data_IF_908587165205
#
_entry.id   IF_908587165205
#
_cell.length_a   1.000
_cell.length_b   1.000
_cell.length_c   1.000
_cell.angle_alpha   90.00
_cell.angle_beta   90.00
_cell.angle_gamma   90.00
#
_symmetry.space_group_name_H-M   'P 1'
#
loop_
_entity.id
_entity.type
_entity.pdbx_description
1 polymer ?
#
# COMPACT_ATOMS: atom_id res chain seq x y z
N UNK A 1 0.25 8.27 -22.30
CA UNK A 1 0.29 9.21 -21.12
C UNK A 1 0.65 8.16 -19.98
N UNK A 2 1.57 7.83 -19.28
CA UNK A 2 1.79 6.70 -18.49
C UNK A 2 1.07 6.95 -17.38
N UNK A 3 1.07 5.62 -16.11
CA UNK A 3 0.31 5.64 -15.31
C UNK A 3 0.79 6.53 -14.04
N UNK A 4 2.28 7.08 -13.85
CA UNK A 4 2.65 7.92 -13.32
C UNK A 4 2.59 9.37 -13.86
N UNK A 5 2.39 10.24 -14.97
CA UNK A 5 1.97 11.26 -15.59
C UNK A 5 0.31 11.53 -15.22
N UNK A 6 -0.27 10.36 -15.13
CA UNK A 6 -2.19 10.46 -14.74
C UNK A 6 -2.30 10.60 -13.44
N UNK A 7 -1.17 9.91 -12.20
CA UNK A 7 -1.55 10.11 -11.05
C UNK A 7 -0.45 11.51 -10.45
N UNK A 8 0.38 12.47 -11.11
CA UNK A 8 1.44 12.67 -10.29
C UNK A 8 0.91 13.97 -9.42
N UNK A 9 -0.15 14.30 -9.81
CA UNK A 9 -1.03 15.62 -8.88
C UNK A 9 -1.32 14.67 -7.69
N UNK A 10 -1.91 13.60 -7.14
CA UNK A 10 -2.57 12.78 -6.01
C UNK A 10 -1.33 12.36 -5.60
N UNK A 11 -0.03 11.89 -6.48
CA UNK A 11 0.60 11.50 -5.50
C UNK A 11 1.56 12.69 -4.56
N UNK A 12 1.99 13.44 -5.20
CA UNK A 12 1.89 15.00 -4.14
C UNK A 12 1.08 15.36 -3.32
N UNK A 13 0.12 15.51 -3.45
CA UNK A 13 -0.29 15.63 -2.58
C UNK A 13 -0.74 14.57 -1.50
N UNK A 14 -0.24 12.98 -1.69
CA UNK A 14 -0.21 11.88 -0.56
C UNK A 14 0.92 12.34 0.09
N UNK A 15 2.12 12.63 -0.69
CA UNK A 15 2.92 13.19 0.42
C UNK A 15 3.42 14.25 0.98
N UNK A 16 1.91 15.30 1.23
CA UNK A 16 1.71 16.70 1.48
C UNK A 16 1.32 16.39 3.10
N UNK A 17 0.34 15.26 2.99
CA UNK A 17 -0.24 15.13 4.04
C UNK A 17 0.53 14.83 5.38
N UNK A 18 0.37 15.36 6.78
CA UNK A 18 0.79 15.18 8.05
C UNK A 18 1.66 13.82 8.29
N UNK A 19 0.76 12.56 8.09
CA UNK A 19 1.45 11.58 8.68
C UNK A 19 2.50 10.90 7.16
N UNK A 20 2.07 11.22 6.48
CA UNK A 20 3.33 10.93 4.99
C UNK A 20 5.04 11.31 5.34
N UNK A 21 4.66 12.76 6.13
CA UNK A 21 5.42 13.82 6.10
C UNK A 21 6.37 13.24 7.90
N UNK A 22 5.47 12.47 8.67
CA UNK A 22 5.97 12.24 9.84
C UNK A 22 6.84 10.37 9.80
N UNK A 23 5.89 9.89 8.90
CA UNK A 23 6.89 8.22 8.49
C UNK A 23 8.41 8.53 7.40
N UNK A 24 8.13 10.02 6.24
CA UNK A 24 9.09 9.91 5.71
C UNK A 24 10.33 10.63 6.50
N UNK A 25 10.13 11.52 7.28
CA UNK A 25 11.27 11.73 8.39
C UNK A 25 11.88 10.95 9.43
N UNK A 26 10.80 9.80 9.71
CA UNK A 26 11.15 9.24 10.85
C UNK A 26 10.74 9.67 12.17
N UNK A 27 10.18 10.59 11.84
CA UNK A 27 9.39 11.61 13.67
C UNK A 27 7.86 10.82 13.79
N UNK A 28 8.15 9.35 13.35
CA UNK A 28 6.73 8.68 14.26
C UNK A 28 7.15 7.65 15.45
N UNK A 29 6.27 7.30 15.99
CA UNK A 29 6.29 6.43 17.25
C UNK A 29 5.96 5.19 17.00
N UNK A 30 6.30 4.70 17.82
CA UNK A 30 6.60 3.04 17.65
C UNK A 30 5.10 2.55 17.42
N UNK A 31 4.22 3.10 18.23
CA UNK A 31 2.84 3.15 18.40
C UNK A 31 1.48 3.50 17.13
N UNK A 32 2.20 4.28 16.56
CA UNK A 32 1.86 4.95 15.30
C UNK A 32 1.97 4.30 14.16
N UNK A 33 3.11 3.63 14.17
CA UNK A 33 3.72 2.81 13.02
C UNK A 33 3.50 1.56 13.15
N UNK A 34 3.44 0.72 14.29
CA UNK A 34 2.03 -0.60 14.47
C UNK A 34 0.82 -0.12 14.17
N UNK A 35 0.56 0.86 14.57
CA UNK A 35 -1.05 1.09 13.74
C UNK A 35 -1.18 1.06 12.47
N UNK A 36 -0.30 2.26 11.95
CA UNK A 36 0.02 2.25 10.04
C UNK A 36 -0.19 0.85 9.97
N UNK A 37 1.23 -0.17 10.55
CA UNK A 37 1.27 -1.41 9.77
C UNK A 37 -0.15 -2.62 9.83
N UNK A 38 -1.16 -2.06 11.05
CA UNK A 38 -2.31 -2.56 11.08
C UNK A 38 -3.42 -2.46 10.16
N UNK A 39 -3.09 -1.06 9.51
CA UNK A 39 -3.87 -0.62 8.56
C UNK A 39 -3.74 -1.17 7.20
N UNK A 40 -2.30 -1.25 7.16
CA UNK A 40 -1.74 -1.84 6.17
C UNK A 40 -2.11 -3.53 5.62
N UNK A 41 -2.05 -4.10 7.21
CA UNK A 41 -2.51 -5.80 6.70
C UNK A 41 -4.33 -5.80 5.83
N UNK A 42 -5.03 -5.13 6.56
CA UNK A 42 -6.52 -4.69 6.11
C UNK A 42 -6.47 -4.34 4.86
N UNK A 43 -5.66 -3.65 4.38
CA UNK A 43 -5.91 -3.21 3.07
C UNK A 43 -4.83 -4.35 1.73
N UNK A 44 -3.91 -4.89 2.18
CA UNK A 44 -3.04 -5.83 1.18
C UNK A 44 -3.83 -6.77 1.48
N UNK A 45 -4.62 -7.84 2.19
CA UNK A 45 -5.48 -8.96 2.57
C UNK A 45 -6.01 -9.35 1.14
N UNK A 46 -7.13 -8.05 1.26
CA UNK A 46 -8.17 -8.52 -0.02
C UNK A 46 -6.92 -7.67 -1.40
N UNK A 47 -6.68 -6.91 -1.21
CA UNK A 47 -6.00 -6.57 -2.53
C UNK A 47 -4.82 -7.69 -3.22
N UNK A 48 -3.78 -8.19 -2.22
CA UNK A 48 -3.58 -9.31 -2.95
C UNK A 48 -4.51 -10.82 -3.35
N UNK A 49 -5.15 -10.88 -2.48
CA UNK A 49 -5.64 -12.14 -2.59
C UNK A 49 -6.61 -11.98 -4.12
N UNK A 50 -7.08 -10.97 -4.44
CA UNK A 50 -8.04 -10.65 -5.81
C UNK A 50 -6.65 -11.01 -7.07
N UNK A 51 -5.68 -10.12 -6.46
CA UNK A 51 -4.77 -10.55 -7.40
C UNK A 51 -4.23 -11.78 -7.88
N UNK A 52 -3.69 -12.23 -6.87
CA UNK A 52 -3.37 -13.97 -6.86
C UNK A 52 -4.38 -14.76 -7.69
N UNK A 53 -5.50 -14.31 -7.11
CA UNK A 53 -6.89 -15.27 -7.70
C UNK A 53 -6.98 -14.85 -9.64
N UNK A 54 -6.08 -13.98 -9.76
CA UNK A 54 -5.78 -13.45 -11.66
C UNK A 54 -4.53 -13.71 -11.89
N UNK A 55 -4.18 -14.34 -11.47
CA UNK A 55 -2.84 -14.83 -11.70
C UNK A 55 -1.59 -13.91 -11.73
N UNK A 56 -2.00 -12.59 -11.67
CA UNK A 56 -1.39 -11.90 -11.56
C UNK A 56 0.83 -11.43 -10.65
N UNK A 57 0.59 -12.31 -9.99
CA UNK A 57 1.47 -12.87 -9.12
C UNK A 57 2.83 -14.05 -9.70
N UNK A 58 2.25 -14.28 -10.70
CA UNK A 58 3.29 -15.81 -11.30
C UNK A 58 4.34 -14.65 -12.26
N UNK A 59 3.89 -13.76 -12.81
CA UNK A 59 5.32 -12.71 -13.52
C UNK A 59 5.89 -11.48 -12.59
N UNK A 60 4.85 -11.83 -11.46
CA UNK A 60 5.75 -10.88 -10.29
C UNK A 60 6.25 -11.52 -9.02
N UNK A 61 7.17 -12.95 -9.26
CA UNK A 61 7.76 -13.19 -7.72
C UNK A 61 8.33 -12.04 -6.96
N UNK A 62 7.99 -12.86 -5.69
CA UNK A 62 8.32 -11.28 -4.63
C UNK A 62 7.79 -10.41 -4.74
N UNK A 63 7.03 -10.46 -4.89
CA UNK A 63 6.22 -8.80 -4.91
C UNK A 63 4.94 -8.85 -3.76
N UNK A 64 4.71 -9.75 -3.74
CA UNK A 64 3.61 -10.43 -2.35
C UNK A 64 3.80 -9.43 -0.61
N UNK A 65 3.10 -8.80 -0.06
CA UNK A 65 3.50 -8.33 1.45
C UNK A 65 2.94 -8.44 2.44
N UNK A 66 1.67 -9.17 2.15
CA UNK A 66 0.85 -9.32 3.70
C UNK A 66 1.86 -10.17 4.25
N UNK A 67 2.48 -11.82 4.12
CA UNK A 67 3.03 -12.13 5.02
C UNK A 67 4.37 -11.31 5.62
N UNK A 68 5.07 -10.83 4.75
CA UNK A 68 6.50 -9.23 5.16
C UNK A 68 5.56 -8.03 5.99
N UNK A 69 4.20 -8.14 5.81
CA UNK A 69 3.44 -6.73 6.87
C UNK A 69 3.22 -7.16 8.28
N UNK A 70 2.84 -8.80 8.22
CA UNK A 70 2.19 -9.00 9.42
C UNK A 70 3.55 -9.67 10.20
N UNK A 71 4.97 -10.04 10.00
CA UNK A 71 6.40 -10.13 10.22
C UNK A 71 6.06 -9.09 11.15
N UNK A 72 6.73 -7.66 10.34
CA UNK A 72 6.81 -6.45 11.09
C UNK A 72 5.80 -6.16 11.89
N UNK A 73 4.39 -6.41 11.73
CA UNK A 73 3.55 -6.07 12.86
C UNK A 73 4.00 -7.04 14.06
N UNK A 74 4.01 -8.00 13.81
CA UNK A 74 4.52 -8.78 15.33
C UNK A 74 5.37 -8.28 16.04
N UNK A 75 6.35 -7.88 15.39
CA UNK A 75 7.41 -7.50 16.28
C UNK A 75 7.18 -6.10 16.86
N UNK A 76 5.88 -5.61 16.95
CA UNK A 76 5.55 -4.59 17.58
C UNK A 76 4.43 -4.16 18.68
N UNK A 77 3.77 -5.69 17.76
CA UNK A 77 2.62 -5.88 18.90
C UNK A 77 1.93 -5.60 20.42
N UNK A 78 1.81 -5.08 20.79
CA UNK A 78 1.65 -5.08 22.37
C UNK A 78 0.00 -5.75 22.24
N UNK A 79 -0.22 -7.12 22.94
CA UNK A 79 -0.83 -7.04 23.87
C UNK A 79 -1.93 -6.45 24.95
N UNK A 80 -1.72 -5.14 24.99
CA UNK A 80 -2.31 -4.28 26.16
C UNK A 80 -2.87 -3.09 25.05
N UNK A 81 -2.47 -3.20 24.16
CA UNK A 81 -2.95 -2.51 22.89
C UNK A 81 -4.07 -3.11 22.08
N UNK A 82 -5.43 -1.97 21.84
CA UNK A 82 -6.25 -2.33 21.39
C UNK A 82 -6.40 -1.36 19.61
N UNK A 83 -5.70 -1.94 18.70
CA UNK A 83 -5.71 -1.99 17.68
C UNK A 83 -7.37 -1.44 16.54
N UNK A 84 -7.10 -0.47 16.31
CA UNK A 84 -8.97 -0.43 15.42
C UNK A 84 -8.54 0.08 14.12
N UNK A 85 -9.60 -0.51 13.37
CA UNK A 85 -9.63 -0.75 11.81
C UNK A 85 -9.91 1.21 11.98
N UNK A 86 -9.46 2.19 11.16
CA UNK A 86 -9.71 3.65 10.76
C UNK A 86 -11.13 3.39 9.99
N UNK A 87 -12.18 4.20 9.75
CA UNK A 87 -13.36 4.28 9.19
C UNK A 87 -12.92 4.38 7.56
N UNK A 88 -12.08 4.93 7.03
CA UNK A 88 -11.21 5.18 5.65
C UNK A 88 -10.76 3.64 5.42
N UNK A 89 -10.08 2.53 5.82
CA UNK A 89 -9.22 1.20 5.68
C UNK A 89 -10.78 0.79 5.68
N UNK A 90 -11.23 0.46 6.41
CA UNK A 90 -12.47 0.13 6.75
C UNK A 90 -13.16 -0.18 5.50
N UNK A 91 -13.53 0.98 5.06
CA UNK A 91 -14.24 1.65 3.69
C UNK A 91 -13.62 1.11 2.45
N UNK A 92 -12.18 1.24 2.49
CA UNK A 92 -11.30 0.81 1.30
C UNK A 92 -10.85 -0.66 1.41
N UNK A 93 -11.46 -1.32 2.45
CA UNK A 93 -11.12 -3.00 2.24
C UNK A 93 -12.48 -3.74 1.69
N UNK A 94 -13.61 -2.59 1.77
CA UNK A 94 -14.98 -3.42 1.37
C UNK A 94 -14.99 -1.88 -0.09
N UNK A 95 -14.26 -1.58 -0.68
CA UNK A 95 -14.56 -1.24 -1.72
C UNK A 95 -13.30 -2.22 -2.32
N UNK A 96 -12.17 -2.67 -2.19
CA UNK A 96 -11.36 -4.04 -2.76
C UNK A 96 -12.10 -5.04 -2.57
N UNK A 97 -12.72 -5.71 -1.86
CA UNK A 97 -13.57 -6.33 -1.50
C UNK A 97 -14.54 -6.64 -2.68
N UNK A 98 -15.66 -5.74 -2.71
CA UNK A 98 -16.51 -5.33 -3.92
C UNK A 98 -15.71 -5.42 -5.54
N UNK A 99 -14.79 -4.70 -5.38
CA UNK A 99 -14.24 -4.60 -6.84
C UNK A 99 -13.68 -6.04 -7.23
N UNK A 100 -12.94 -6.91 -6.51
CA UNK A 100 -12.43 -7.77 -6.70
C UNK A 100 -13.60 -9.32 -7.22
N UNK A 101 -14.33 -9.09 -6.35
CA UNK A 101 -15.59 -9.58 -6.81
C UNK A 101 -16.56 -9.58 -8.17
N UNK A 102 -16.53 -8.39 -8.74
CA UNK A 102 -16.95 -8.03 -9.72
C UNK A 102 -16.70 -7.88 -11.02
N UNK A 103 -17.75 -9.01 -11.54
CA UNK A 103 -17.23 -10.06 -12.96
C UNK A 103 -16.66 -9.29 -14.06
N UNK A 104 -17.07 -8.25 -14.19
CA UNK A 104 -16.99 -7.29 -15.36
C UNK A 104 -15.46 -6.16 -14.73
N UNK A 105 -15.52 -5.58 -13.88
CA UNK A 105 -14.35 -4.45 -13.38
C UNK A 105 -13.34 -5.13 -12.44
N UNK A 106 -13.08 -6.24 -11.95
CA UNK A 106 -12.06 -7.29 -11.39
C UNK A 106 -10.76 -6.98 -11.87
N UNK A 107 -10.83 -6.68 -12.88
CA UNK A 107 -9.33 -6.71 -13.83
C UNK A 107 -8.41 -5.25 -13.16
N UNK A 108 -10.01 -4.40 -12.72
CA UNK A 108 -9.01 -2.60 -12.05
C UNK A 108 -8.76 -2.66 -10.79
N UNK A 109 -8.78 -4.20 -9.94
CA UNK A 109 -7.88 -3.83 -8.63
C UNK A 109 -6.35 -4.31 -9.41
N UNK A 110 -5.94 -4.18 -9.97
CA UNK A 110 -4.36 -4.20 -10.45
C UNK A 110 -3.81 -2.85 -10.43
N UNK A 111 -4.38 -1.84 -10.49
CA UNK A 111 -4.57 -0.44 -10.49
C UNK A 111 -4.27 0.09 -8.85
N UNK A 112 -5.07 -0.54 -8.30
CA UNK A 112 -4.43 -0.68 -6.47
C UNK A 112 -3.33 -0.95 -6.11
N UNK A 113 -2.92 -2.39 -6.59
CA UNK A 113 -1.36 -3.06 -6.66
C UNK A 113 -0.82 -2.38 -7.08
N UNK A 114 -1.00 -1.12 -8.41
CA UNK A 114 0.23 -0.57 -8.54
C UNK A 114 0.75 0.67 -7.85
N UNK A 115 -0.35 1.70 -7.18
CA UNK A 115 -0.28 2.37 -6.39
C UNK A 115 0.31 2.06 -5.45
N UNK A 116 0.18 0.82 -3.94
CA UNK A 116 0.53 0.66 -3.22
C UNK A 116 2.54 -0.43 -3.39
N UNK A 117 1.89 -1.10 -4.03
CA UNK A 117 3.31 -1.67 -4.31
C UNK A 117 4.53 -0.72 -4.76
N UNK A 118 4.30 0.07 -6.20
CA UNK A 118 5.52 1.36 -5.82
C UNK A 118 5.50 2.15 -5.61
N UNK A 119 4.56 2.09 -4.23
CA UNK A 119 4.87 3.14 -2.91
C UNK A 119 5.51 2.48 -2.43
N UNK A 120 5.83 1.02 -1.92
CA UNK A 120 6.68 0.46 -1.51
C UNK A 120 8.26 0.25 -2.00
N UNK A 121 8.28 -0.26 -3.30
CA UNK A 121 9.17 -0.25 -3.87
C UNK A 121 10.32 1.33 -4.14
N UNK A 122 9.70 2.39 -3.40
CA UNK A 122 10.14 3.76 -3.99
C UNK A 122 10.40 4.13 -2.41
N UNK A 123 8.85 4.92 -2.30
CA UNK A 123 8.85 5.55 -0.76
C UNK A 123 9.39 4.83 0.52
N UNK A 124 9.02 3.57 0.77
CA UNK A 124 9.05 2.51 1.60
C UNK A 124 10.82 2.19 2.10
N UNK A 125 11.64 2.53 0.70
CA UNK A 125 13.20 2.50 0.72
C UNK A 125 13.41 3.35 1.78
N UNK A 126 12.64 4.69 1.80
CA UNK A 126 13.20 5.82 2.32
C UNK A 126 12.67 5.55 4.09
N UNK A 127 11.58 4.95 4.06
CA UNK A 127 10.98 4.75 5.45
C UNK A 127 11.74 3.53 5.92
N UNK A 128 12.51 2.32 5.32
CA UNK A 128 13.13 1.62 5.70
C UNK A 128 14.50 1.95 6.41
N UNK A 129 14.95 3.31 5.89
CA UNK A 129 16.13 4.14 6.46
C UNK A 129 16.32 4.93 7.77
N UNK A 130 14.61 5.39 7.75
CA UNK A 130 14.57 6.52 8.87
C UNK A 130 13.17 5.63 9.85
N UNK A 131 12.93 4.57 10.11
CA UNK A 131 11.82 3.70 10.87
C UNK A 131 12.69 3.03 11.93
N UNK A 132 13.26 2.85 13.22
CA UNK A 132 14.31 1.99 13.27
C UNK A 132 13.32 0.66 13.83
N UNK A 133 12.48 0.39 13.68
CA UNK A 133 11.19 -0.42 14.78
C UNK A 133 10.96 -1.43 14.54
N UNK A 134 11.74 -1.97 13.21
CA UNK A 134 10.92 -3.86 12.73
C UNK A 134 12.70 -3.81 12.18
N UNK A 135 12.26 -5.59 11.65
CA UNK A 135 13.54 -5.66 10.63
C UNK A 135 12.94 -5.14 9.49
N UNK A 136 12.05 -4.94 8.86
CA UNK A 136 11.54 -3.97 7.67
C UNK A 136 11.40 -5.07 6.46
N UNK A 137 10.80 -6.12 6.74
CA UNK A 137 10.40 -7.19 5.67
C UNK A 137 9.41 -6.55 5.16
N UNK A 138 8.67 -5.66 5.12
CA UNK A 138 7.51 -4.94 4.37
C UNK A 138 8.33 -4.53 3.36
N UNK A 139 9.42 -3.60 3.55
CA UNK A 139 9.84 -2.96 2.19
C UNK A 139 11.12 -3.88 1.94
N UNK A 140 11.43 -5.18 2.42
CA UNK A 140 12.74 -5.79 1.81
C UNK A 140 11.99 -6.46 0.27
N UNK A 141 13.05 -6.22 -0.20
CA UNK A 141 12.75 -6.41 -2.39
C UNK A 141 14.11 -6.84 -2.20
N UNK A 142 14.20 -8.13 -2.82
CA UNK A 142 15.43 -8.77 -3.56
C UNK A 142 15.73 -8.13 -4.62
N UNK A 143 14.52 -8.19 -5.37
CA UNK A 143 14.65 -7.85 -6.81
C UNK A 143 13.65 -6.22 -7.60
N UNK A 144 14.06 -5.30 -6.49
CA UNK A 144 12.85 -4.31 -6.39
C UNK A 144 13.21 -3.63 -7.80
N UNK A 145 14.23 -3.38 -8.53
CA UNK A 145 14.17 -2.92 -10.21
C UNK A 145 13.56 -3.89 -11.14
N UNK A 146 13.79 -4.89 -10.79
CA UNK A 146 13.09 -5.98 -11.86
C UNK A 146 11.18 -6.34 -11.63
N UNK A 147 11.13 -5.78 -10.35
CA UNK A 147 9.71 -5.58 -10.42
C UNK A 147 8.93 -4.59 -10.89
N UNK A 148 9.47 -3.49 -10.24
CA UNK A 148 9.43 -2.06 -10.77
C UNK A 148 9.54 -1.92 -12.56
N UNK A 149 10.10 -2.49 -13.30
CA UNK A 149 10.09 -2.84 -14.65
C UNK A 149 8.77 -3.55 -14.94
N UNK A 150 8.67 -4.78 -14.02
CA UNK A 150 7.56 -6.01 -15.08
C UNK A 150 5.85 -4.84 -14.72
N UNK A 151 5.98 -4.32 -13.66
CA UNK A 151 4.71 -3.93 -13.01
C UNK A 151 4.65 -3.01 -13.94
N UNK A 152 5.54 -2.19 -14.79
CA UNK A 152 4.94 -0.89 -15.90
C UNK A 152 5.06 -1.22 -17.00
N UNK A 153 5.38 -2.74 -17.36
CA UNK A 153 4.98 -3.65 -18.63
C UNK A 153 3.50 -4.19 -18.93
N UNK A 154 3.09 -4.75 -17.40
CA UNK A 154 2.02 -4.76 -17.30
C UNK A 154 0.48 -4.42 -17.26
N UNK A 155 1.27 -2.65 -16.61
CA UNK A 155 -0.03 -1.92 -16.11
C UNK A 155 0.31 -0.65 -17.10
N UNK A 156 -1.35 -0.46 -18.10
CA UNK A 156 -1.38 0.45 -18.50
C UNK A 156 -1.83 1.31 -18.67
N UNK A 157 -2.36 3.15 -19.53
CA UNK A 157 -2.86 4.22 -18.94
C UNK A 157 -4.19 3.74 -18.88
N UNK A 158 -4.99 2.26 -19.32
CA UNK A 158 -6.41 1.81 -18.98
C UNK A 158 -6.81 2.34 -17.80
N UNK A 159 -6.04 2.09 -16.85
CA UNK A 159 -6.34 1.69 -15.15
C UNK A 159 -6.23 2.93 -14.72
N UNK A 160 -5.93 4.43 -15.64
CA UNK A 160 -5.40 5.54 -14.89
C UNK A 160 -6.71 6.24 -13.90
N UNK A 161 -7.89 6.15 -14.75
CA UNK A 161 -9.32 6.31 -13.74
C UNK A 161 -9.40 5.37 -12.23
N UNK A 162 -8.80 4.30 -12.21
CA UNK A 162 -8.69 3.51 -11.09
C UNK A 162 -7.49 3.89 -9.84
N UNK A 163 -6.64 3.88 -10.58
CA UNK A 163 -4.97 4.30 -10.17
C UNK A 163 -5.27 5.87 -9.59
N UNK A 164 -5.74 6.58 -9.91
CA UNK A 164 -6.93 7.82 -9.01
C UNK A 164 -7.45 8.01 -7.85
N UNK A 165 -8.50 6.35 -8.53
CA UNK A 165 -9.58 6.31 -6.90
C UNK A 165 -8.37 5.59 -5.98
N UNK A 166 -7.53 5.08 -6.04
CA UNK A 166 -6.60 3.99 -5.24
C UNK A 166 -5.92 5.13 -4.99
N UNK A 167 -5.47 6.27 -5.14
CA UNK A 167 -4.62 7.23 -4.65
C UNK A 167 -5.41 7.87 -3.75
N UNK A 168 -6.67 8.34 -3.96
CA UNK A 168 -7.45 8.89 -3.03
C UNK A 168 -8.04 8.13 -1.80
N UNK A 169 -8.10 6.72 -1.88
CA UNK A 169 -7.93 6.13 -0.62
C UNK A 169 -6.85 5.98 0.08
N UNK A 170 -5.76 6.23 -0.11
CA UNK A 170 -4.60 6.42 0.13
C UNK A 170 -4.21 7.90 0.92
N UNK A 171 -4.86 8.64 0.07
CA UNK A 171 -4.49 10.11 0.94
C UNK A 171 -5.81 9.82 2.27
N UNK A 172 -7.01 9.61 1.98
CA UNK A 172 -7.65 9.39 2.65
C UNK A 172 -7.63 8.95 4.37
N UNK A 173 -6.35 7.90 3.87
CA UNK A 173 -6.32 6.73 5.07
C UNK A 173 -4.61 8.06 5.87
N UNK A 174 -4.62 8.38 5.22
CA UNK A 174 -2.57 9.15 5.27
C UNK A 174 -3.55 10.38 6.43
N UNK A 175 -4.64 11.05 5.95
CA UNK A 175 -4.93 11.75 6.71
C UNK A 175 -5.44 11.73 7.91
N UNK A 176 -6.66 10.48 7.86
CA UNK A 176 -6.86 10.40 8.93
C UNK A 176 -6.08 9.69 10.13
N UNK A 177 -5.08 9.11 9.74
CA UNK A 177 -3.66 8.17 10.71
C UNK A 177 -2.68 9.79 10.88
N UNK A 178 -3.04 11.10 10.57
CA UNK A 178 -2.20 12.24 10.77
C UNK A 178 -3.28 13.23 11.24
N UNK A 179 -4.41 12.69 11.38
CA UNK A 179 -5.37 13.56 12.58
C UNK A 179 -6.15 14.63 11.56
N UNK A 180 -5.84 14.60 10.35
CA UNK A 180 -6.76 15.69 9.65
C UNK A 180 -8.01 15.30 8.91
#
# INVERSE_FOLDING_TARGET
MSLKDITSDLHHEAELTVFAKTLLSGNITKEQYANYLYQMLAIYDPLEFYCERQGFFDQLPGLRRIGAIYSDFQELEDRNCHYQLLPSTFNYHMYLVSLGNDKIKKHLIKAHLYVRHMGDLFGGQIIKKQVPFTSHAFYNFDNAEELKMKIREELDDTLGAEARVAFMWAIKIMKELGGE
#
